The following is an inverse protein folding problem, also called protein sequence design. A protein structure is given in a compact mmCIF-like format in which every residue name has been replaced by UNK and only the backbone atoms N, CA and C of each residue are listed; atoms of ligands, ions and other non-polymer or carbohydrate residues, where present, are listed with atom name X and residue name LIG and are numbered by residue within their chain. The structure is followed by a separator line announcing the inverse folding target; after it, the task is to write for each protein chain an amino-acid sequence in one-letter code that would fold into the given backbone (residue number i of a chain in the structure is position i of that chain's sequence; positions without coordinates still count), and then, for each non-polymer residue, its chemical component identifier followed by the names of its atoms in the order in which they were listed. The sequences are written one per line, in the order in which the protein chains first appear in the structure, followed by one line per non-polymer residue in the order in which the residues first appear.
data_IF_520358686972
#
_entry.id   IF_520358686972
#
_cell.length_a   1.000
_cell.length_b   1.000
_cell.length_c   1.000
_cell.angle_alpha   90.00
_cell.angle_beta   90.00
_cell.angle_gamma   90.00
#
_symmetry.space_group_name_H-M   'P 1'
#
loop_
_entity.id
_entity.type
_entity.pdbx_description
1 polymer ?
#
# COMPACT_ATOMS: atom_id res chain seq x y z
N UNK A 1 7.23 3.27 -1.29
CA UNK A 1 6.94 3.43 -2.72
C UNK A 1 5.13 2.87 -2.98
N UNK A 2 4.07 4.04 -3.76
CA UNK A 2 2.68 3.46 -3.73
C UNK A 2 2.50 3.59 -4.99
N UNK A 3 1.81 1.92 -5.07
CA UNK A 3 1.34 1.90 -6.47
C UNK A 3 0.57 2.26 -6.82
N UNK A 4 -0.32 2.62 -7.81
CA UNK A 4 -1.43 3.71 -8.25
C UNK A 4 -2.55 2.12 -7.73
N UNK A 5 -3.65 3.13 -7.79
CA UNK A 5 -5.11 2.29 -7.15
C UNK A 5 -4.76 1.05 -6.00
N UNK A 6 -3.81 1.45 -5.62
CA UNK A 6 -4.10 1.07 -4.22
C UNK A 6 -3.62 2.28 -2.85
N UNK A 7 -4.71 1.74 -1.89
CA UNK A 7 -4.95 2.89 -1.12
C UNK A 7 -3.56 2.84 0.27
N UNK A 8 -2.64 3.69 0.89
CA UNK A 8 -1.61 3.56 1.38
C UNK A 8 -1.75 4.55 2.61
N UNK A 9 -1.60 3.83 3.82
CA UNK A 9 -1.49 5.09 5.12
C UNK A 9 -0.21 5.44 5.00
N UNK A 10 0.28 6.98 5.20
CA UNK A 10 1.15 7.16 5.82
C UNK A 10 1.17 7.55 7.32
N UNK A 11 1.63 6.75 8.11
CA UNK A 11 2.24 7.42 9.73
C UNK A 11 3.19 7.77 10.08
N UNK A 12 3.05 9.56 10.33
CA UNK A 12 4.30 10.31 10.40
C UNK A 12 4.81 9.58 11.97
N UNK A 13 6.06 9.55 12.22
CA UNK A 13 6.14 9.07 13.28
C UNK A 13 6.99 10.51 14.05
N UNK A 14 6.23 10.85 14.66
CA UNK A 14 6.42 11.95 15.44
C UNK A 14 7.74 12.80 16.10
N UNK A 15 8.48 11.95 16.08
CA UNK A 15 9.87 11.91 17.16
C UNK A 15 10.98 12.92 16.17
N UNK A 16 10.63 13.63 16.25
CA UNK A 16 11.89 14.85 15.53
C UNK A 16 12.45 16.03 14.40
N UNK A 17 12.63 16.56 14.13
CA UNK A 17 12.40 17.88 13.29
C UNK A 17 12.15 17.76 11.89
N UNK A 18 11.87 19.02 11.63
CA UNK A 18 11.45 19.64 10.23
C UNK A 18 12.63 18.94 9.24
N UNK A 19 11.57 17.56 8.44
CA UNK A 19 11.76 17.03 7.38
C UNK A 19 11.02 17.83 6.22
N UNK A 20 11.76 17.52 5.23
CA UNK A 20 11.44 17.95 3.65
C UNK A 20 11.34 16.71 2.86
N UNK A 21 9.84 16.61 2.86
CA UNK A 21 9.12 15.31 1.94
C UNK A 21 9.60 15.33 0.34
N UNK A 22 10.05 14.30 -0.61
CA UNK A 22 9.56 14.23 -2.04
C UNK A 22 8.79 13.76 -2.32
N UNK A 23 8.12 13.80 -3.51
CA UNK A 23 7.23 12.94 -4.16
C UNK A 23 7.50 12.73 -5.88
N UNK A 24 7.84 11.83 -6.12
CA UNK A 24 8.28 11.44 -7.30
C UNK A 24 7.13 10.91 -8.21
N UNK A 25 6.13 12.26 -8.81
CA UNK A 25 4.76 11.13 -9.21
C UNK A 25 5.08 10.62 -11.66
N UNK A 26 5.28 9.37 -11.22
CA UNK A 26 5.36 9.23 -12.84
C UNK A 26 3.84 9.00 -13.46
N UNK A 27 3.47 9.34 -14.54
CA UNK A 27 2.57 9.35 -15.05
C UNK A 27 2.41 8.03 -15.63
N UNK A 28 0.77 7.67 -15.89
CA UNK A 28 0.74 5.81 -15.97
C UNK A 28 0.77 5.83 -17.10
N UNK A 29 0.13 6.50 -18.45
CA UNK A 29 0.43 6.61 -19.92
C UNK A 29 1.77 6.51 -20.34
N UNK A 30 2.85 7.34 -19.88
CA UNK A 30 4.21 7.11 -20.04
C UNK A 30 5.01 5.48 -19.35
N UNK A 31 4.40 5.34 -18.12
CA UNK A 31 4.75 3.86 -17.95
C UNK A 31 4.18 2.56 -18.70
N UNK A 32 2.87 2.52 -19.15
CA UNK A 32 2.47 2.09 -20.24
C UNK A 32 3.43 1.85 -21.65
N UNK A 33 3.77 3.12 -21.95
CA UNK A 33 5.21 2.99 -23.38
C UNK A 33 5.96 2.54 -23.02
N UNK A 34 6.50 2.78 -21.79
CA UNK A 34 7.96 1.86 -20.94
C UNK A 34 7.57 0.14 -20.95
N UNK A 35 6.58 -0.02 -20.57
CA UNK A 35 6.47 -1.41 -20.43
C UNK A 35 4.76 -1.96 -20.98
N UNK A 36 4.29 -2.59 -21.89
CA UNK A 36 2.69 -2.77 -22.68
C UNK A 36 2.02 -2.89 -21.20
N UNK A 37 2.83 -4.44 -20.85
CA UNK A 37 1.76 -5.35 -19.68
C UNK A 37 1.82 -4.78 -18.03
N UNK A 38 2.30 -3.06 -18.22
CA UNK A 38 2.26 -3.15 -16.56
C UNK A 38 0.62 -3.34 -15.89
N UNK A 39 -0.24 -2.92 -16.77
CA UNK A 39 -1.25 -3.10 -15.48
C UNK A 39 -1.53 -4.77 -15.11
N UNK A 40 -0.37 -5.60 -15.75
CA UNK A 40 -0.58 -6.95 -15.22
C UNK A 40 0.48 -7.05 -13.96
N UNK A 41 1.33 -5.97 -13.46
CA UNK A 41 1.85 -6.10 -12.32
C UNK A 41 2.01 -5.31 -11.35
N UNK A 42 2.26 -5.22 -10.30
CA UNK A 42 2.74 -3.93 -9.04
C UNK A 42 4.15 -4.18 -8.90
N UNK A 43 3.94 -2.99 -7.68
CA UNK A 43 5.96 -3.25 -7.45
C UNK A 43 5.27 -3.63 -6.41
N UNK A 44 6.35 -4.54 -5.63
CA UNK A 44 6.49 -4.70 -3.86
C UNK A 44 7.61 -3.70 -3.31
N UNK A 45 7.44 -3.51 -2.05
CA UNK A 45 8.27 -2.66 -1.79
C UNK A 45 9.57 -3.04 -1.89
N UNK A 46 10.76 -2.00 -1.39
CA UNK A 46 12.11 -2.42 -1.81
C UNK A 46 12.67 -2.70 -0.58
N UNK A 47 13.51 -3.59 -0.55
CA UNK A 47 14.88 -4.09 0.48
C UNK A 47 15.59 -2.81 0.62
N UNK A 48 16.61 -2.40 2.06
CA UNK A 48 17.17 -1.12 1.99
C UNK A 48 18.16 -1.25 0.59
N UNK A 49 18.78 -2.28 0.36
CA UNK A 49 19.79 -2.17 -0.57
C UNK A 49 19.25 -1.53 -1.67
N UNK A 50 17.86 -2.58 -2.55
CA UNK A 50 17.66 -1.53 -4.01
C UNK A 50 16.64 -0.17 -3.42
N UNK A 51 16.35 0.13 -2.40
CA UNK A 51 15.97 1.70 -1.92
C UNK A 51 16.98 2.22 -1.78
N UNK A 52 18.00 2.28 -1.41
CA UNK A 52 19.33 3.04 -1.16
C UNK A 52 19.45 3.66 -2.92
N UNK A 53 19.50 2.41 -3.98
CA UNK A 53 19.54 2.73 -5.39
C UNK A 53 19.06 3.40 -5.84
N UNK A 54 17.72 3.17 -6.21
CA UNK A 54 16.19 4.14 -6.06
C UNK A 54 16.54 5.41 -6.00
N UNK A 55 17.08 6.01 -4.27
CA UNK A 55 17.11 6.94 -3.62
C UNK A 55 18.12 8.08 -4.49
N UNK A 56 19.33 7.06 -5.16
CA UNK A 56 20.21 7.59 -5.42
C UNK A 56 20.23 7.96 -7.02
N UNK A 57 18.65 7.83 -8.04
CA UNK A 57 18.73 7.71 -8.81
C UNK A 57 17.48 9.07 -8.70
N UNK A 58 17.02 9.38 -7.65
CA UNK A 58 16.01 10.18 -7.46
C UNK A 58 16.65 11.63 -6.89
N UNK A 59 17.58 11.45 -6.34
CA UNK A 59 18.30 12.61 -6.00
C UNK A 59 19.01 13.36 -7.29
N UNK A 60 19.71 12.79 -7.99
CA UNK A 60 20.18 12.88 -9.80
C UNK A 60 18.75 13.78 -10.29
N UNK A 61 17.88 13.16 -10.19
CA UNK A 61 16.45 14.23 -10.99
C UNK A 61 16.26 15.60 -10.35
N UNK A 62 16.57 15.73 -8.92
CA UNK A 62 16.16 16.52 -8.04
C UNK A 62 17.30 17.44 -8.36
N UNK A 63 18.23 17.27 -8.46
CA UNK A 63 19.76 17.98 -9.00
C UNK A 63 19.51 18.54 -9.74
N UNK A 64 19.53 17.65 -11.31
CA UNK A 64 19.23 18.47 -12.55
C UNK A 64 17.91 18.96 -12.66
N UNK A 65 16.85 18.62 -12.22
CA UNK A 65 15.80 19.66 -11.94
C UNK A 65 15.94 20.94 -11.53
N UNK A 66 16.81 21.60 -10.33
CA UNK A 66 17.31 22.82 -9.56
C UNK A 66 18.07 23.07 -10.52
N UNK A 67 18.49 23.34 -12.43
CA UNK A 67 19.48 23.81 -12.72
C UNK A 67 18.77 24.04 -14.19
N UNK A 68 19.40 25.32 -14.44
CA UNK A 68 19.15 25.61 -15.57
C UNK A 68 19.89 25.34 -16.95
N UNK A 69 20.42 24.24 -17.29
CA UNK A 69 21.01 23.84 -18.62
C UNK A 69 19.82 22.99 -19.59
N UNK A 70 20.50 23.37 -20.56
CA UNK A 70 19.37 22.96 -21.76
C UNK A 70 19.35 21.56 -22.10
N UNK A 71 20.45 20.88 -21.29
CA UNK A 71 20.12 19.73 -21.30
C UNK A 71 19.58 18.77 -20.31
N UNK A 72 19.15 19.35 -19.30
CA UNK A 72 19.07 18.56 -18.34
C UNK A 72 17.50 17.94 -18.41
N UNK A 73 16.76 18.24 -19.37
CA UNK A 73 15.52 17.64 -19.98
C UNK A 73 15.95 16.10 -20.16
N UNK A 74 17.22 15.92 -20.84
CA UNK A 74 17.78 14.67 -21.74
C UNK A 74 17.85 13.58 -20.28
N UNK A 75 18.61 14.61 -19.16
CA UNK A 75 19.56 13.73 -17.98
C UNK A 75 18.32 13.10 -17.08
N UNK A 76 17.23 14.19 -16.82
CA UNK A 76 16.07 13.83 -16.46
C UNK A 76 15.19 12.54 -16.85
N UNK A 77 14.81 12.67 -18.12
CA UNK A 77 14.75 11.54 -19.31
C UNK A 77 15.07 10.27 -19.09
N UNK A 78 16.18 10.23 -19.04
CA UNK A 78 17.11 8.89 -18.54
C UNK A 78 17.42 8.54 -17.56
N UNK A 79 17.03 9.10 -16.23
CA UNK A 79 17.19 8.80 -15.17
C UNK A 79 15.56 8.34 -14.75
N UNK A 80 14.70 8.81 -15.32
CA UNK A 80 13.31 8.23 -14.97
C UNK A 80 13.35 7.02 -15.84
N UNK A 81 14.01 6.95 -16.57
CA UNK A 81 14.02 5.38 -17.52
C UNK A 81 14.45 4.22 -16.72
N UNK A 82 15.61 4.62 -16.38
CA UNK A 82 16.54 3.78 -14.82
C UNK A 82 15.78 3.97 -14.31
N UNK A 83 15.00 4.62 -13.82
CA UNK A 83 14.35 4.63 -12.12
C UNK A 83 13.21 3.33 -13.00
N UNK A 84 12.32 3.59 -13.89
CA UNK A 84 11.13 2.58 -14.45
C UNK A 84 12.05 0.59 -14.80
N UNK A 85 13.50 1.20 -15.13
CA UNK A 85 13.97 -0.12 -15.88
C UNK A 85 14.09 -0.83 -14.06
N UNK A 86 14.86 0.06 -13.40
CA UNK A 86 15.31 -0.89 -11.86
C UNK A 86 13.78 -1.28 -11.02
N UNK A 87 12.53 -0.52 -10.92
CA UNK A 87 11.57 -1.29 -10.83
C UNK A 87 10.70 -2.16 -11.20
N UNK A 88 11.19 -2.31 -12.90
CA UNK A 88 10.58 -3.31 -13.34
C UNK A 88 11.26 -4.55 -13.21
N UNK A 89 12.85 -5.05 -13.28
CA UNK A 89 13.87 -5.60 -12.67
C UNK A 89 13.63 -6.53 -11.68
N UNK A 90 13.38 -5.07 -10.07
CA UNK A 90 13.87 -5.76 -9.09
C UNK A 90 12.70 -5.80 -8.11
N UNK A 91 11.42 -5.07 -8.76
CA UNK A 91 10.44 -5.14 -7.92
C UNK A 91 9.07 -5.14 -8.46
N UNK A 92 8.61 -5.50 -9.47
CA UNK A 92 8.31 -6.14 -10.33
C UNK A 92 7.31 -7.21 -10.43
N UNK A 93 5.92 -7.59 -9.66
CA UNK A 93 5.63 -8.90 -9.39
C UNK A 93 4.33 -9.03 -10.14
N UNK A 94 4.06 -10.31 -10.65
CA UNK A 94 2.52 -10.72 -11.08
C UNK A 94 1.44 -10.39 -10.50
N UNK A 95 0.78 -9.54 -10.79
CA UNK A 95 -0.57 -9.79 -9.93
C UNK A 95 -1.24 -10.97 -10.46
N UNK A 96 -1.11 -12.10 -9.17
CA UNK A 96 -2.10 -13.64 -8.99
C UNK A 96 -3.24 -12.83 -9.79
N UNK A 97 -4.11 -13.97 -10.22
CA UNK A 97 -5.67 -13.87 -10.60
C UNK A 97 -6.70 -12.71 -9.59
N UNK A 98 -7.47 -12.18 -10.63
CA UNK A 98 -8.16 -11.00 -9.82
C UNK A 98 -8.35 -11.24 -8.53
N UNK A 99 -9.06 -12.42 -8.24
CA UNK A 99 -9.98 -13.72 -7.54
C UNK A 99 -9.23 -13.53 -6.22
N UNK A 100 -7.81 -13.55 -6.07
CA UNK A 100 -6.58 -13.44 -4.97
C UNK A 100 -6.93 -12.13 -4.43
N UNK A 101 -6.50 -10.94 -5.63
CA UNK A 101 -6.72 -9.84 -5.36
C UNK A 101 -8.00 -9.09 -4.97
N UNK A 102 -9.44 -9.68 -5.01
CA UNK A 102 -10.44 -8.96 -4.53
C UNK A 102 -10.41 -9.62 -3.50
N UNK A 103 -10.12 -11.30 -2.89
CA UNK A 103 -10.26 -11.72 -1.58
C UNK A 103 -9.16 -11.02 -0.57
N UNK A 104 -7.66 -10.16 -1.18
CA UNK A 104 -7.41 -9.45 -0.28
C UNK A 104 -7.75 -8.53 0.42
N UNK A 105 -8.66 -7.66 -1.00
CA UNK A 105 -8.86 -6.59 -0.74
C UNK A 105 -10.42 -6.41 -0.21
N UNK A 106 -10.68 -7.50 -0.11
CA UNK A 106 -12.16 -7.95 1.03
C UNK A 106 -11.78 -8.17 1.97
N UNK A 107 -10.60 -9.06 2.74
CA UNK A 107 -10.65 -8.71 4.33
C UNK A 107 -9.95 -7.66 4.48
N UNK A 108 -9.24 -7.07 4.18
CA UNK A 108 -8.88 -5.43 4.20
C UNK A 108 -10.59 -4.82 4.61
N UNK A 109 -10.79 -4.54 3.50
CA UNK A 109 -12.59 -3.41 4.00
C UNK A 109 -12.93 -4.39 5.22
N UNK A 110 -13.10 -5.55 5.17
CA UNK A 110 -13.87 -5.91 6.22
C UNK A 110 -13.18 -5.59 7.53
N UNK A 111 -12.51 -5.46 7.76
CA UNK A 111 -11.12 -5.16 8.89
C UNK A 111 -11.71 -3.94 8.84
N UNK A 112 -11.15 -3.54 8.38
CA UNK A 112 -11.72 -1.53 8.68
C UNK A 112 -13.24 -1.05 8.72
N UNK A 113 -14.12 -1.84 8.38
CA UNK A 113 -15.63 -1.86 8.83
C UNK A 113 -16.05 -2.31 9.80
N UNK A 114 -15.22 -3.05 10.71
CA UNK A 114 -14.74 -3.48 11.97
C UNK A 114 -14.38 -2.82 13.26
N UNK A 115 -13.25 -1.92 12.61
CA UNK A 115 -12.49 -0.87 13.49
C UNK A 115 -13.38 -0.13 13.47
N UNK A 116 -13.81 0.62 12.41
CA UNK A 116 -14.94 2.05 12.23
C UNK A 116 -16.11 1.95 13.23
N UNK A 117 -16.62 0.58 13.64
CA UNK A 117 -17.59 0.03 14.17
C UNK A 117 -17.44 -0.29 15.47
N UNK A 118 -17.38 -0.05 16.63
CA UNK A 118 -17.24 -0.13 17.86
C UNK A 118 -18.28 -0.60 18.39
N UNK A 119 -19.24 -1.81 17.78
CA UNK A 119 -20.47 -2.14 18.00
C UNK A 119 -20.03 -3.44 18.61
N UNK A 120 -20.05 -4.16 19.97
CA UNK A 120 -20.12 -5.46 20.58
C UNK A 120 -20.98 -6.37 19.93
N UNK A 121 -22.17 -5.95 18.70
CA UNK A 121 -22.98 -7.06 18.18
C UNK A 121 -22.45 -7.51 16.89
N UNK A 122 -21.37 -7.31 16.44
CA UNK A 122 -20.75 -7.35 15.33
C UNK A 122 -20.56 -8.89 14.94
N UNK A 123 -21.56 -9.75 13.68
CA UNK A 123 -21.41 -11.08 13.64
C UNK A 123 -20.99 -11.79 12.14
N UNK A 124 -21.00 -12.74 12.21
CA UNK A 124 -20.28 -13.36 10.55
C UNK A 124 -21.63 -13.15 9.60
N UNK A 125 -22.58 -13.06 10.03
CA UNK A 125 -24.03 -12.71 9.50
C UNK A 125 -24.17 -11.56 9.08
N UNK A 126 -24.26 -10.42 9.92
CA UNK A 126 -23.98 -8.79 9.58
C UNK A 126 -23.00 -8.72 8.40
N UNK A 127 -21.90 -9.38 8.74
CA UNK A 127 -20.43 -9.18 7.65
C UNK A 127 -21.00 -9.69 6.36
N UNK A 128 -21.13 -11.16 6.23
CA UNK A 128 -21.92 -11.66 5.14
C UNK A 128 -23.07 -10.62 4.16
N UNK A 129 -23.68 -10.14 4.76
CA UNK A 129 -24.98 -9.57 4.69
C UNK A 129 -24.07 -8.02 3.81
N UNK A 130 -23.40 -7.35 4.80
CA UNK A 130 -23.13 -6.00 4.58
C UNK A 130 -22.14 -6.08 3.38
N UNK A 131 -21.27 -7.06 2.70
CA UNK A 131 -20.64 -7.32 2.16
C UNK A 131 -21.24 -8.57 0.61
N UNK A 132 -22.47 -9.06 0.92
CA UNK A 132 -23.04 -9.79 0.56
C UNK A 132 -21.98 -10.69 -0.60
N UNK A 133 -21.60 -11.50 0.73
CA UNK A 133 -20.82 -12.61 0.30
C UNK A 133 -20.85 -13.97 1.44
N UNK A 134 -21.25 -15.06 1.59
CA UNK A 134 -21.78 -16.34 1.92
C UNK A 134 -20.84 -16.21 3.40
N UNK A 135 -21.60 -16.66 4.92
CA UNK A 135 -20.90 -16.65 5.76
C UNK A 135 -19.68 -17.93 6.07
N UNK A 136 -19.47 -18.52 4.91
CA UNK A 136 -18.46 -19.75 4.97
C UNK A 136 -17.45 -18.97 4.66
N UNK A 137 -17.58 -18.35 3.21
CA UNK A 137 -16.29 -17.08 2.70
C UNK A 137 -15.83 -16.46 3.84
N UNK A 138 -16.80 -15.99 4.99
CA UNK A 138 -16.05 -15.15 5.51
C UNK A 138 -15.22 -15.75 6.12
N UNK A 139 -15.87 -16.63 6.94
CA UNK A 139 -14.60 -17.69 8.25
C UNK A 139 -13.40 -18.32 7.27
N UNK A 140 -13.83 -18.48 6.08
CA UNK A 140 -12.69 -19.10 5.38
C UNK A 140 -11.58 -17.74 4.98
N UNK A 141 -12.30 -16.36 4.65
CA UNK A 141 -11.18 -15.22 4.84
C UNK A 141 -10.10 -14.81 5.97
N UNK A 142 -10.84 -15.44 6.97
CA UNK A 142 -10.16 -14.92 8.58
C UNK A 142 -9.05 -15.87 8.73
N UNK A 143 -9.75 -17.03 8.40
CA UNK A 143 -8.56 -18.36 8.73
C UNK A 143 -7.41 -18.45 7.83
N UNK A 144 -7.48 -18.18 6.83
CA UNK A 144 -6.54 -18.21 5.69
C UNK A 144 -5.38 -16.62 5.85
N UNK A 145 -6.25 -15.65 5.93
CA UNK A 145 -5.55 -14.22 6.02
C UNK A 145 -4.91 -13.81 7.54
N UNK A 146 -5.57 -14.08 8.23
CA UNK A 146 -5.04 -13.90 9.88
C UNK A 146 -4.91 -15.03 11.06
N UNK A 147 -5.37 -16.31 10.77
CA UNK A 147 -5.57 -17.52 11.40
C UNK A 147 -6.06 -17.61 12.40
N UNK A 148 -7.37 -17.21 12.42
CA UNK A 148 -8.37 -17.02 13.27
C UNK A 148 -9.35 -16.73 13.22
N UNK A 149 -10.55 -16.30 13.93
CA UNK A 149 -12.02 -16.23 13.76
C UNK A 149 -12.40 -15.21 14.02
N UNK A 150 -13.56 -14.62 12.78
CA UNK A 150 -13.84 -13.32 12.91
C UNK A 150 -14.20 -12.87 14.36
N UNK A 151 -14.96 -14.00 15.49
CA UNK A 151 -14.79 -13.31 17.15
C UNK A 151 -13.67 -13.09 17.72
N UNK A 152 -12.65 -13.93 17.52
CA UNK A 152 -11.61 -13.68 18.31
C UNK A 152 -10.69 -12.48 17.69
N UNK A 153 -10.88 -11.83 16.22
CA UNK A 153 -10.82 -10.35 16.08
C UNK A 153 -11.35 -9.23 16.63
N UNK A 154 -12.68 -9.47 16.60
CA UNK A 154 -13.41 -8.58 17.14
C UNK A 154 -13.48 -8.49 18.81
N UNK A 155 -13.31 -9.31 19.78
CA UNK A 155 -12.52 -9.50 20.82
C UNK A 155 -11.29 -8.74 21.14
N UNK A 156 -10.31 -8.90 20.10
CA UNK A 156 -9.00 -8.28 20.40
C UNK A 156 -8.71 -6.66 19.84
N UNK A 157 -10.03 -6.52 19.04
CA UNK A 157 -10.19 -5.33 18.55
C UNK A 157 -10.54 -4.69 19.55
N UNK A 158 -12.05 -4.15 19.93
CA UNK A 158 -12.39 -4.21 21.38
C UNK A 158 -11.59 -4.07 22.23
N UNK A 159 -10.65 -5.11 22.80
CA UNK A 159 -9.62 -4.85 23.91
C UNK A 159 -9.03 -3.81 23.38
N UNK A 160 -8.20 -3.41 22.55
CA UNK A 160 -6.98 -2.17 22.21
C UNK A 160 -7.63 -1.13 22.35
N UNK A 161 -9.16 -0.96 21.76
CA UNK A 161 -9.89 0.47 21.66
C UNK A 161 -10.26 0.88 23.14
N UNK A 162 -10.02 -0.24 24.31
CA UNK A 162 -10.73 0.37 25.90
C UNK A 162 -9.29 0.13 26.25
N UNK A 163 -8.35 -0.46 25.72
CA UNK A 163 -6.53 0.10 26.09
C UNK A 163 -6.14 1.31 25.45
N UNK A 164 -6.40 1.94 24.02
CA UNK A 164 -5.75 3.23 24.42
C UNK A 164 -6.83 4.29 24.24
N UNK A 165 -8.09 3.77 24.50
CA UNK A 165 -8.56 5.11 25.60
C UNK A 165 -8.49 5.34 27.05
N UNK A 166 -7.58 4.19 27.36
CA UNK A 166 -7.71 4.23 28.88
C UNK A 166 -6.52 5.21 29.41
N UNK A 167 -5.26 5.26 27.78
CA UNK A 167 -3.98 5.71 27.92
C UNK A 167 -4.26 7.66 27.41
N UNK A 168 -5.32 7.65 27.50
CA UNK A 168 -5.10 9.42 27.07
C UNK A 168 -5.62 10.39 27.99
N UNK A 169 -6.32 9.52 29.27
CA UNK A 169 -7.44 9.86 30.59
C UNK A 169 -6.10 10.01 31.53
N UNK A 170 -4.87 10.01 31.68
CA UNK A 170 -4.17 10.05 32.15
C UNK A 170 -2.80 10.79 32.27
#
# INVERSE_FOLDING_TARGET
MINSKIIHEIQPDFMQEYYKGYTLQIDYDYLKKCYRDIDKIYFRQPDDYINKIILEKILEIIRFYNTDSHDDDIRINSYIKMLVFLLLENLSCKKRNVIETKHKNMIVEILRFIDENDDECLTVSKISQKFNISEGYVRKLFKENLNMTLKQYINQATFNHIKSSKSKSA
#
